data_IF_847891207530
#
_entry.id   IF_847891207530
#
_cell.length_a   1.000
_cell.length_b   1.000
_cell.length_c   1.000
_cell.angle_alpha   90.00
_cell.angle_beta   90.00
_cell.angle_gamma   90.00
#
_symmetry.space_group_name_H-M   'P 1'
#
loop_
_entity.id
_entity.type
_entity.pdbx_description
1 polymer ?
#
# COMPACT_ATOMS: atom_id res chain seq x y z
N UNK A 1 -67.95 5.14 59.76
CA UNK A 1 -66.65 5.02 59.57
C UNK A 1 -66.19 4.51 58.10
N UNK A 2 -66.99 4.54 56.90
CA UNK A 2 -66.69 4.12 55.63
C UNK A 2 -66.72 5.16 54.70
N UNK A 3 -67.05 6.36 55.03
CA UNK A 3 -66.77 7.15 53.42
C UNK A 3 -65.88 7.97 53.26
N UNK A 4 -64.72 7.47 54.40
CA UNK A 4 -63.25 8.28 54.10
C UNK A 4 -62.55 7.59 53.66
N UNK A 5 -62.32 6.41 53.13
CA UNK A 5 -61.71 5.28 52.58
C UNK A 5 -61.39 5.20 51.26
N UNK A 6 -62.55 5.57 50.70
CA UNK A 6 -62.58 6.00 49.24
C UNK A 6 -62.38 6.79 48.42
N UNK A 7 -61.80 7.77 49.43
CA UNK A 7 -61.53 9.54 48.55
C UNK A 7 -59.74 9.03 48.48
N UNK A 8 -59.24 8.70 49.61
CA UNK A 8 -57.49 8.37 49.57
C UNK A 8 -57.08 6.89 48.28
N UNK A 9 -58.05 6.38 47.84
CA UNK A 9 -57.54 5.43 46.59
C UNK A 9 -57.31 6.04 45.89
N UNK A 10 -58.48 6.78 45.57
CA UNK A 10 -59.00 7.80 44.27
C UNK A 10 -57.20 8.75 43.71
N UNK A 11 -56.30 9.46 44.72
CA UNK A 11 -55.60 10.23 44.69
C UNK A 11 -54.11 9.75 44.31
N UNK A 12 -54.04 8.51 44.73
CA UNK A 12 -52.78 7.55 44.49
C UNK A 12 -52.44 7.35 43.45
N UNK A 13 -53.62 6.98 42.21
CA UNK A 13 -53.34 5.71 41.24
C UNK A 13 -53.03 7.55 40.03
N UNK A 14 -53.83 8.53 40.02
CA UNK A 14 -52.86 9.67 39.55
C UNK A 14 -51.73 9.75 39.19
N UNK A 15 -50.97 9.92 40.25
CA UNK A 15 -49.83 10.14 40.62
C UNK A 15 -48.58 9.15 40.16
N UNK A 16 -48.91 8.25 39.37
CA UNK A 16 -48.28 7.43 38.97
C UNK A 16 -47.95 7.21 37.43
N UNK A 17 -49.37 8.10 36.86
CA UNK A 17 -48.84 8.77 35.18
C UNK A 17 -48.28 9.57 34.74
N UNK A 18 -47.44 10.39 35.38
CA UNK A 18 -46.96 11.37 34.88
C UNK A 18 -45.25 11.17 34.77
N UNK A 19 -44.58 10.10 34.55
CA UNK A 19 -43.34 9.82 35.04
C UNK A 19 -43.10 8.59 33.86
N UNK A 20 -43.10 9.20 32.27
CA UNK A 20 -42.10 8.91 31.40
C UNK A 20 -42.70 9.92 29.94
N UNK A 21 -42.41 10.91 29.90
CA UNK A 21 -42.39 11.64 28.66
C UNK A 21 -40.86 12.47 28.88
N UNK A 22 -40.10 11.30 28.76
CA UNK A 22 -38.40 11.54 28.87
C UNK A 22 -38.51 11.84 26.89
N UNK A 23 -38.40 12.71 26.57
CA UNK A 23 -38.39 13.19 25.10
C UNK A 23 -37.06 12.79 25.06
N UNK A 24 -37.03 11.55 23.80
CA UNK A 24 -36.12 11.02 23.05
C UNK A 24 -34.72 12.21 22.57
N UNK A 25 -34.03 12.01 23.62
CA UNK A 25 -32.66 12.61 23.68
C UNK A 25 -32.13 12.34 22.03
N UNK A 26 -32.36 12.95 21.02
CA UNK A 26 -31.55 12.69 19.69
C UNK A 26 -30.19 12.25 20.17
N UNK A 27 -30.26 10.71 19.33
CA UNK A 27 -28.40 10.70 19.25
C UNK A 27 -27.91 11.16 18.85
N UNK A 28 -26.64 11.24 19.33
CA UNK A 28 -25.57 12.33 18.61
C UNK A 28 -25.41 11.69 17.77
N UNK A 29 -25.94 12.99 16.35
CA UNK A 29 -25.28 12.47 15.28
C UNK A 29 -23.83 12.85 15.23
N UNK A 30 -23.47 11.27 15.35
CA UNK A 30 -21.45 10.79 14.69
C UNK A 30 -21.40 11.73 13.38
N UNK A 31 -20.76 12.57 13.41
CA UNK A 31 -20.59 13.49 12.13
C UNK A 31 -19.56 12.50 11.59
N UNK A 32 -20.03 11.72 10.65
CA UNK A 32 -19.07 10.77 9.77
C UNK A 32 -18.28 11.72 8.89
N UNK A 33 -16.72 10.73 9.22
CA UNK A 33 -16.06 12.35 8.00
C UNK A 33 -15.87 11.24 7.06
N UNK A 34 -16.33 11.96 5.38
CA UNK A 34 -15.66 11.81 4.37
C UNK A 34 -14.43 11.32 4.28
N UNK A 35 -13.54 10.73 3.46
CA UNK A 35 -12.50 10.41 3.27
C UNK A 35 -12.27 9.54 2.03
N UNK A 36 -11.41 10.25 0.94
CA UNK A 36 -11.23 9.65 -0.84
C UNK A 36 -9.82 9.47 -0.56
N UNK A 37 -9.66 7.71 -0.53
CA UNK A 37 -8.55 7.58 -0.80
C UNK A 37 -8.27 7.27 -2.53
N UNK A 38 -6.86 8.04 -3.26
CA UNK A 38 -6.77 7.34 -4.67
C UNK A 38 -5.59 7.07 -4.75
N UNK A 39 -5.74 6.06 -5.45
CA UNK A 39 -4.50 5.00 -5.47
C UNK A 39 -3.98 5.08 -6.74
N UNK A 40 -2.62 4.67 -7.17
CA UNK A 40 -1.63 4.56 -8.56
C UNK A 40 -2.97 3.60 -9.32
N UNK A 41 -3.32 1.90 -8.72
CA UNK A 41 -4.50 1.66 -9.54
C UNK A 41 -5.56 1.38 -8.93
N UNK A 42 -6.26 0.18 -9.05
CA UNK A 42 -7.32 -0.50 -8.42
C UNK A 42 -7.22 -1.74 -8.71
N UNK A 43 -6.54 -2.16 -9.82
CA UNK A 43 -6.23 -3.56 -10.42
C UNK A 43 -5.56 -4.92 -9.77
N UNK A 44 -4.42 -4.31 -8.72
CA UNK A 44 -3.33 -5.18 -8.25
C UNK A 44 -3.76 -5.81 -6.91
N UNK A 45 -3.11 -7.10 -6.84
CA UNK A 45 -3.68 -7.84 -4.94
C UNK A 45 -2.65 -6.77 -4.67
N UNK A 46 -1.64 -5.98 -4.88
CA UNK A 46 -1.13 -5.11 -3.47
C UNK A 46 -2.11 -3.97 -3.60
N UNK A 47 -2.84 -3.31 -4.39
CA UNK A 47 -3.87 -2.02 -3.92
C UNK A 47 -5.09 -3.23 -3.23
N UNK A 48 -5.58 -3.89 -3.82
CA UNK A 48 -6.34 -4.63 -3.03
C UNK A 48 -6.14 -4.96 -1.33
N UNK A 49 -5.41 -5.55 -1.01
CA UNK A 49 -4.73 -5.12 0.45
C UNK A 49 -4.39 -4.27 1.35
N UNK A 50 -4.24 -3.30 0.10
CA UNK A 50 -4.00 -2.18 1.13
C UNK A 50 -5.51 -1.55 0.81
N UNK A 51 -6.56 -1.77 0.11
CA UNK A 51 -7.90 -1.17 0.33
C UNK A 51 -8.84 -1.65 1.15
N UNK A 52 -8.15 -3.18 1.84
CA UNK A 52 -9.03 -3.78 2.97
C UNK A 52 -8.32 -3.52 4.37
N UNK A 53 -7.50 -2.85 4.42
CA UNK A 53 -6.67 -2.24 5.45
C UNK A 53 -7.64 -0.72 5.79
N UNK A 54 -7.69 -0.29 4.72
CA UNK A 54 -8.45 1.10 4.87
C UNK A 54 -10.17 0.86 5.04
N UNK A 55 -10.52 0.12 4.89
CA UNK A 55 -12.14 -0.54 4.94
C UNK A 55 -12.22 -1.14 6.31
N UNK A 56 -11.10 -1.70 6.84
CA UNK A 56 -11.43 -2.43 8.13
C UNK A 56 -10.74 -1.18 9.08
N UNK A 57 -10.11 -0.13 9.10
CA UNK A 57 -9.70 1.20 9.64
C UNK A 57 -11.14 2.46 9.83
N UNK A 58 -11.61 2.16 8.44
CA UNK A 58 -12.50 3.25 8.11
C UNK A 58 -14.22 2.71 8.89
N UNK A 59 -14.25 1.50 8.78
CA UNK A 59 -15.45 0.95 9.93
C UNK A 59 -15.36 1.01 10.78
N UNK A 60 -14.21 0.69 11.69
CA UNK A 60 -13.49 1.34 13.03
C UNK A 60 -13.97 2.09 13.90
N UNK A 61 -13.42 3.31 12.86
CA UNK A 61 -13.31 5.01 13.33
C UNK A 61 -14.81 5.49 12.44
N UNK A 62 -15.73 4.62 12.53
CA UNK A 62 -16.95 5.17 11.40
C UNK A 62 -16.86 5.97 10.49
N UNK A 63 -16.00 5.98 9.52
CA UNK A 63 -15.73 7.22 9.12
C UNK A 63 -16.12 6.30 7.02
N UNK A 64 -16.53 7.58 6.19
CA UNK A 64 -17.32 7.42 5.18
C UNK A 64 -16.09 7.32 4.12
N UNK A 65 -15.76 6.29 3.42
CA UNK A 65 -14.46 6.30 2.87
C UNK A 65 -15.07 5.90 1.84
N UNK A 66 -14.31 6.59 0.33
CA UNK A 66 -14.52 6.67 -0.98
C UNK A 66 -13.25 6.10 -1.45
N UNK A 67 -12.63 4.70 -2.38
CA UNK A 67 -11.81 4.23 -2.81
C UNK A 67 -11.71 4.68 -4.72
N UNK A 68 -10.77 5.34 -4.67
CA UNK A 68 -10.67 5.36 -6.28
C UNK A 68 -8.75 5.22 -6.72
N UNK A 69 -8.70 5.21 -8.10
CA UNK A 69 -7.55 4.90 -8.60
C UNK A 69 -7.08 5.26 -10.38
N UNK A 70 -6.20 5.22 -10.86
CA UNK A 70 -6.26 5.49 -11.88
C UNK A 70 -6.18 3.56 -12.50
N UNK A 71 -6.63 3.76 -13.76
CA UNK A 71 -6.00 1.96 -14.70
C UNK A 71 -4.75 2.16 -14.85
N UNK A 72 -3.91 2.67 -14.87
CA UNK A 72 -2.33 2.71 -15.14
C UNK A 72 -1.43 3.42 -13.71
N UNK A 73 -0.81 2.74 -13.27
CA UNK A 73 0.22 3.10 -11.89
C UNK A 73 0.95 4.56 -12.98
N UNK A 74 0.89 4.93 -13.86
CA UNK A 74 1.95 5.94 -14.24
C UNK A 74 0.97 7.57 -15.06
N UNK A 75 -0.63 7.11 -14.93
CA UNK A 75 -1.84 7.99 -15.49
C UNK A 75 -1.80 9.14 -14.28
N UNK A 76 -0.75 10.05 -14.16
CA UNK A 76 -0.92 11.08 -13.22
C UNK A 76 -1.82 11.67 -13.26
N UNK A 77 -2.13 12.24 -14.56
CA UNK A 77 -3.37 13.48 -15.12
C UNK A 77 -4.57 12.32 -14.44
N UNK A 78 -5.38 11.36 -14.65
CA UNK A 78 -6.25 11.25 -13.98
C UNK A 78 -6.13 10.86 -13.04
N UNK A 79 -5.03 10.79 -12.01
CA UNK A 79 -4.99 11.30 -10.22
C UNK A 79 -5.38 12.57 -10.14
N UNK A 80 -5.01 13.65 -11.04
CA UNK A 80 -5.01 14.86 -10.86
C UNK A 80 -6.28 15.34 -10.73
N UNK A 81 -7.09 14.64 -11.89
CA UNK A 81 -8.67 15.02 -11.72
C UNK A 81 -9.46 13.99 -10.31
N UNK A 82 -9.03 13.01 -10.18
CA UNK A 82 -9.56 12.49 -9.26
C UNK A 82 -9.93 12.89 -7.61
N UNK A 83 -8.41 13.63 -8.05
CA UNK A 83 -7.96 14.61 -6.42
C UNK A 83 -8.96 15.94 -6.53
N UNK A 84 -9.39 16.79 -7.69
CA UNK A 84 -10.22 17.63 -7.66
C UNK A 84 -11.79 17.17 -7.30
N UNK A 85 -12.22 16.02 -7.90
CA UNK A 85 -13.09 15.30 -7.89
C UNK A 85 -13.39 15.29 -6.34
N UNK A 86 -12.50 14.62 -5.76
CA UNK A 86 -12.77 13.94 -4.23
C UNK A 86 -12.97 15.52 -3.36
N UNK A 87 -12.25 16.78 -3.84
CA UNK A 87 -12.38 17.96 -3.13
C UNK A 87 -13.70 18.42 -3.42
N UNK A 88 -14.68 18.37 -4.67
CA UNK A 88 -16.01 18.60 -5.07
C UNK A 88 -16.82 17.89 -4.51
N UNK A 89 -16.51 16.56 -4.38
CA UNK A 89 -17.61 15.63 -3.78
C UNK A 89 -17.57 16.51 -2.15
N UNK A 90 -16.48 16.53 -1.43
CA UNK A 90 -16.35 17.42 -0.13
C UNK A 90 -15.69 16.52 0.90
N UNK A 91 -15.15 16.05 0.56
CA UNK A 91 -13.68 15.17 1.30
C UNK A 91 -13.22 15.77 2.17
N UNK A 92 -13.33 15.64 3.50
CA UNK A 92 -12.11 16.37 4.53
C UNK A 92 -10.74 16.04 4.25
N UNK A 93 -9.82 14.53 4.04
CA UNK A 93 -9.10 14.20 3.74
C UNK A 93 -8.61 13.52 2.43
N UNK A 94 -7.73 13.84 2.35
CA UNK A 94 -7.19 13.10 0.88
C UNK A 94 -6.17 11.97 1.20
N UNK A 95 -6.44 10.19 1.61
CA UNK A 95 -4.91 9.78 1.44
C UNK A 95 -4.70 9.50 0.12
N UNK A 96 -3.59 9.52 0.08
CA UNK A 96 -2.99 9.31 -2.19
C UNK A 96 -1.67 8.71 -1.89
N UNK A 97 -1.57 8.04 -3.24
CA UNK A 97 -0.59 7.28 -3.94
C UNK A 97 -0.06 7.93 -4.62
N UNK A 98 0.96 8.95 -4.94
CA UNK A 98 1.38 9.76 -5.96
C UNK A 98 2.13 8.29 -7.50
N UNK A 99 1.22 8.53 -8.27
CA UNK A 99 2.04 8.34 -9.39
C UNK A 99 3.55 8.74 -10.10
N UNK A 100 3.38 10.31 -9.83
CA UNK A 100 4.59 10.87 -10.58
C UNK A 100 4.75 11.97 -9.54
N UNK A 101 6.13 12.00 -8.42
CA UNK A 101 6.60 12.57 -7.28
C UNK A 101 6.28 14.45 -7.79
N UNK A 102 5.97 14.55 -8.75
CA UNK A 102 6.35 16.40 -9.44
C UNK A 102 5.04 16.44 -9.64
N UNK A 103 4.68 15.76 -10.84
CA UNK A 103 3.26 16.25 -11.62
C UNK A 103 1.96 16.44 -10.37
N UNK A 104 2.09 15.41 -9.55
CA UNK A 104 0.66 15.39 -8.78
C UNK A 104 1.00 16.14 -7.95
N UNK A 105 1.98 17.11 -7.44
CA UNK A 105 2.33 18.13 -6.40
C UNK A 105 1.39 19.10 -6.79
N UNK A 106 1.01 19.95 -7.45
CA UNK A 106 -0.04 21.01 -7.56
C UNK A 106 -1.11 20.81 -7.17
N UNK A 107 -1.84 19.74 -7.56
CA UNK A 107 -3.33 19.08 -7.61
C UNK A 107 -3.39 18.46 -5.79
N UNK A 108 -2.01 18.43 -5.34
CA UNK A 108 -1.98 18.33 -3.82
C UNK A 108 -2.42 19.44 -3.32
N UNK A 109 -1.54 20.31 -3.43
CA UNK A 109 -1.18 21.65 -2.44
C UNK A 109 -2.39 22.36 -2.79
N UNK A 110 -3.33 22.00 -4.00
CA UNK A 110 -4.71 23.47 -4.59
C UNK A 110 -5.72 22.24 -3.45
N UNK A 111 -5.64 20.98 -3.22
CA UNK A 111 -6.46 20.19 -2.36
C UNK A 111 -6.35 20.27 -0.26
N UNK A 112 -4.97 20.84 -0.63
CA UNK A 112 -4.54 21.32 0.87
C UNK A 112 -4.95 22.41 1.35
N UNK A 113 -4.58 23.60 -0.04
CA UNK A 113 -5.04 25.19 0.02
C UNK A 113 -6.88 25.23 0.73
N UNK A 114 -7.54 24.14 0.37
CA UNK A 114 -8.61 24.17 0.35
C UNK A 114 -9.48 23.91 1.79
N UNK A 115 -8.13 23.55 2.78
CA UNK A 115 -8.72 22.78 4.10
C UNK A 115 -8.52 21.61 3.93
N UNK A 116 -8.37 20.63 2.93
CA UNK A 116 -8.28 19.11 3.02
C UNK A 116 -7.13 18.66 3.83
N UNK A 117 -7.37 17.62 4.39
CA UNK A 117 -6.24 17.18 5.16
C UNK A 117 -5.52 16.11 4.11
N UNK A 118 -4.36 15.85 4.31
CA UNK A 118 -3.69 14.99 3.07
C UNK A 118 -2.51 14.11 4.01
N UNK A 119 -3.09 13.23 3.69
CA UNK A 119 -2.29 11.63 4.17
C UNK A 119 -1.39 11.27 2.69
N UNK A 120 -0.53 10.47 2.72
CA UNK A 120 0.15 9.94 1.79
C UNK A 120 0.66 8.45 2.19
N UNK A 121 0.33 7.66 1.15
CA UNK A 121 0.04 6.22 0.98
C UNK A 121 1.48 5.42 0.35
N UNK A 122 2.10 4.59 0.36
CA UNK A 122 3.15 4.17 -0.49
C UNK A 122 3.96 4.76 -1.13
N UNK A 123 3.72 5.83 -1.96
CA UNK A 123 4.66 6.49 -3.08
C UNK A 123 4.34 7.93 -2.61
N UNK A 124 5.43 8.60 -2.47
CA UNK A 124 5.58 9.84 -1.52
C UNK A 124 5.08 10.89 -3.23
N UNK A 125 4.71 12.33 -2.80
CA UNK A 125 4.37 13.12 -3.78
C UNK A 125 5.11 14.62 -3.28
N UNK A 126 5.71 15.16 -4.05
CA UNK A 126 6.55 16.30 -3.87
C UNK A 126 6.15 17.89 -3.31
N UNK A 127 5.15 17.66 -2.07
CA UNK A 127 4.29 18.73 -0.91
C UNK A 127 4.62 18.56 -0.10
N UNK A 128 5.04 19.99 0.65
CA UNK A 128 5.23 20.51 2.09
C UNK A 128 3.62 20.57 3.03
N UNK A 129 3.13 20.30 2.14
CA UNK A 129 1.32 20.06 3.16
C UNK A 129 0.77 18.70 3.63
N UNK A 130 1.82 17.58 2.90
CA UNK A 130 1.62 16.42 3.68
C UNK A 130 1.62 16.50 4.98
N UNK A 131 0.44 15.69 5.42
CA UNK A 131 0.66 15.97 7.60
C UNK A 131 1.12 14.62 7.78
N UNK A 132 0.99 13.32 6.93
CA UNK A 132 1.59 12.10 7.12
C UNK A 132 1.92 11.69 5.84
N UNK A 133 3.14 10.52 6.68
CA UNK A 133 3.21 9.42 5.47
C UNK A 133 3.07 8.00 6.10
N UNK A 134 2.79 7.12 5.26
CA UNK A 134 2.54 5.46 5.99
C UNK A 134 2.96 4.42 4.03
N UNK A 135 4.27 3.98 4.31
CA UNK A 135 4.41 3.53 3.70
C UNK A 135 5.79 2.47 3.70
N UNK A 136 6.79 1.89 3.65
CA UNK A 136 7.81 1.17 3.41
C UNK A 136 9.07 1.58 3.60
N UNK A 137 10.20 1.11 4.27
CA UNK A 137 11.39 1.55 3.79
C UNK A 137 11.51 1.01 2.61
N UNK A 138 11.83 1.67 1.33
CA UNK A 138 11.75 1.17 0.35
C UNK A 138 13.60 0.85 0.04
N UNK A 139 14.10 1.93 0.59
CA UNK A 139 16.10 1.85 0.66
C UNK A 139 16.13 0.69 0.58
N UNK A 140 15.73 0.14 2.23
CA UNK A 140 16.00 -0.85 2.74
C UNK A 140 14.99 -2.29 2.25
N UNK A 141 14.45 -2.40 1.32
CA UNK A 141 13.45 -3.41 1.02
C UNK A 141 14.56 -3.36 -0.13
N UNK A 142 15.44 -2.39 -1.31
CA UNK A 142 16.18 -2.45 -2.36
C UNK A 142 17.49 -3.39 -1.35
N UNK A 143 17.83 -3.07 -0.31
CA UNK A 143 18.80 -3.92 0.10
C UNK A 143 18.52 -5.45 0.40
N UNK A 144 17.10 -5.74 1.25
CA UNK A 144 16.72 -7.01 1.47
C UNK A 144 17.16 -7.77 0.18
N UNK A 145 16.61 -7.48 -0.67
CA UNK A 145 16.62 -7.90 -2.06
C UNK A 145 18.00 -8.08 -2.69
N UNK A 146 19.02 -7.46 -2.66
CA UNK A 146 20.05 -7.64 -3.01
C UNK A 146 20.93 -8.20 -2.17
N UNK A 147 20.98 -8.46 -0.84
CA UNK A 147 21.32 -9.37 0.32
C UNK A 147 20.88 -10.67 0.56
N UNK A 148 19.61 -10.65 -0.52
CA UNK A 148 18.93 -12.23 -0.54
C UNK A 148 20.17 -12.38 -1.78
N UNK A 149 19.95 -12.34 -3.10
CA UNK A 149 21.04 -12.96 -4.04
C UNK A 149 22.53 -12.58 -3.10
N UNK A 150 22.90 -12.24 -2.51
CA UNK A 150 24.26 -12.01 -1.78
C UNK A 150 24.79 -13.00 -1.18
N UNK A 151 23.67 -13.55 -0.79
CA UNK A 151 23.57 -14.48 0.67
C UNK A 151 23.65 -16.61 -0.12
N UNK A 152 22.56 -15.84 -1.07
CA UNK A 152 22.34 -17.46 -2.10
C UNK A 152 22.61 -18.17 -2.83
N UNK A 153 23.43 -17.33 -3.83
CA UNK A 153 24.28 -16.96 -5.33
C UNK A 153 26.28 -17.09 -5.01
N UNK A 154 26.48 -17.91 -5.63
CA UNK A 154 28.03 -18.20 -5.07
C UNK A 154 29.13 -17.48 -6.71
N UNK A 155 30.02 -17.24 -5.94
CA UNK A 155 30.79 -16.34 -7.31
C UNK A 155 30.31 -15.33 -7.62
N UNK A 156 30.59 -14.43 -8.54
CA UNK A 156 30.89 -13.11 -9.05
C UNK A 156 28.71 -12.97 -9.66
N UNK A 157 28.26 -12.22 -9.19
CA UNK A 157 27.08 -11.82 -9.33
C UNK A 157 26.91 -10.86 -10.72
N UNK A 158 26.57 -11.32 -11.81
CA UNK A 158 25.77 -10.43 -12.85
C UNK A 158 24.41 -10.44 -12.81
N UNK A 159 23.85 -9.07 -12.09
CA UNK A 159 22.36 -9.05 -12.02
C UNK A 159 21.75 -7.99 -13.05
N UNK A 160 20.47 -8.39 -13.67
CA UNK A 160 19.65 -7.29 -14.22
C UNK A 160 18.67 -7.26 -13.61
N UNK A 161 18.55 -5.75 -13.72
CA UNK A 161 17.45 -5.04 -12.83
C UNK A 161 16.27 -4.71 -13.83
N UNK A 162 14.67 -4.95 -13.61
CA UNK A 162 14.09 -4.69 -14.28
C UNK A 162 12.71 -3.49 -13.45
N UNK A 163 12.68 -2.58 -13.79
CA UNK A 163 11.91 -1.32 -13.01
C UNK A 163 11.18 -1.24 -13.66
N UNK A 164 10.23 0.14 -13.06
CA UNK A 164 8.90 0.77 -13.74
C UNK A 164 9.21 1.84 -13.84
N UNK A 165 8.19 3.13 -13.75
CA UNK A 165 8.46 4.43 -14.03
C UNK A 165 9.64 5.26 -13.26
N UNK A 166 10.55 5.80 -14.02
CA UNK A 166 11.59 6.29 -13.19
C UNK A 166 11.21 7.86 -12.46
N UNK A 167 9.91 8.30 -13.09
CA UNK A 167 9.47 9.08 -11.92
C UNK A 167 8.98 9.01 -10.77
N UNK A 168 8.61 7.74 -10.20
CA UNK A 168 7.82 6.88 -9.10
C UNK A 168 9.47 6.89 -7.84
N UNK A 169 9.45 7.45 -6.72
CA UNK A 169 9.93 7.84 -5.69
C UNK A 169 10.73 6.47 -4.69
N UNK A 170 9.63 5.46 -4.67
CA UNK A 170 9.66 4.27 -4.16
C UNK A 170 10.26 3.03 -5.19
N UNK A 171 10.34 3.47 -6.54
CA UNK A 171 11.09 2.20 -7.67
C UNK A 171 12.45 3.19 -7.89
N UNK A 172 12.86 4.31 -7.27
CA UNK A 172 14.27 5.04 -7.94
C UNK A 172 15.15 4.24 -5.95
N UNK A 173 14.08 4.52 -5.04
CA UNK A 173 14.83 4.45 -3.93
C UNK A 173 15.32 2.51 -3.58
N UNK A 174 14.38 2.18 -3.92
CA UNK A 174 14.06 0.40 -4.06
C UNK A 174 15.45 0.27 -5.24
N UNK A 175 15.60 0.59 -6.27
CA UNK A 175 17.24 0.58 -7.31
C UNK A 175 18.00 0.89 -6.41
N UNK A 176 18.39 2.37 -6.11
CA UNK A 176 19.52 2.30 -5.32
C UNK A 176 19.62 1.79 -4.22
N UNK A 177 19.16 1.36 -3.06
CA UNK A 177 19.18 0.39 -2.46
C UNK A 177 19.64 -0.90 -2.99
N UNK A 178 19.57 -1.26 -3.63
CA UNK A 178 20.01 -2.91 -4.92
C UNK A 178 21.35 -2.26 -4.76
N UNK A 179 21.62 -1.17 -5.74
CA UNK A 179 22.81 -0.86 -6.61
C UNK A 179 23.79 -0.83 -5.32
N UNK A 180 23.68 -0.07 -4.34
CA UNK A 180 24.28 0.91 -2.94
C UNK A 180 25.01 -0.84 -2.06
N UNK A 181 23.81 -1.80 -2.35
CA UNK A 181 24.63 -3.35 -1.45
C UNK A 181 25.33 -4.05 -2.35
N UNK A 182 24.84 -3.67 -3.67
CA UNK A 182 25.81 -5.09 -4.74
C UNK A 182 27.24 -4.36 -4.76
N UNK A 183 27.31 -2.69 -4.83
CA UNK A 183 28.56 -2.17 -5.22
C UNK A 183 29.69 -2.32 -4.05
N UNK A 184 28.93 -2.81 -2.61
CA UNK A 184 29.72 -2.71 -1.46
C UNK A 184 30.21 -4.04 -0.90
N UNK A 185 29.56 -4.92 -1.71
CA UNK A 185 29.81 -6.58 -1.99
C UNK A 185 31.40 -6.49 -2.60
N UNK A 186 31.82 -5.87 -3.34
CA UNK A 186 32.61 -6.27 -4.44
C UNK A 186 32.99 -7.84 -4.89
N UNK A 187 31.60 -8.11 -5.02
CA UNK A 187 31.41 -9.20 -6.23
C UNK A 187 30.24 -9.42 -6.88
N UNK A 188 30.15 -8.17 -6.65
CA UNK A 188 28.66 -8.42 -7.84
C UNK A 188 28.90 -6.93 -8.90
N UNK A 189 27.96 -6.95 -9.75
CA UNK A 189 27.69 -5.50 -10.63
C UNK A 189 26.78 -5.36 -11.25
N UNK A 190 26.21 -4.66 -11.94
CA UNK A 190 24.43 -4.24 -12.67
C UNK A 190 25.05 -4.35 -14.04
N UNK A 191 24.77 -5.83 -14.68
CA UNK A 191 25.20 -5.56 -16.03
C UNK A 191 23.86 -5.22 -16.97
N UNK A 192 22.78 -4.77 -17.07
CA UNK A 192 21.88 -4.30 -17.38
C UNK A 192 20.60 -4.17 -16.26
N UNK A 193 19.78 -3.07 -16.86
CA UNK A 193 18.47 -2.05 -15.87
C UNK A 193 17.69 -1.70 -17.07
N UNK A 194 16.74 -2.29 -17.11
CA UNK A 194 15.65 -1.90 -18.16
C UNK A 194 14.24 -1.68 -17.15
N UNK A 195 13.50 -0.21 -17.97
CA UNK A 195 12.92 -0.14 -17.21
C UNK A 195 10.87 -0.81 -18.00
N UNK A 196 10.13 -0.98 -17.89
CA UNK A 196 9.08 -1.28 -18.00
C UNK A 196 7.44 -0.18 -17.92
N UNK A 197 6.45 0.02 -18.55
CA UNK A 197 5.83 0.36 -18.53
C UNK A 197 5.10 -0.67 -17.33
N UNK A 198 4.00 -0.22 -15.86
CA UNK A 198 4.17 -1.07 -14.88
C UNK A 198 3.08 -2.68 -15.19
N UNK A 199 3.42 -3.15 -16.18
CA UNK A 199 2.70 -4.27 -16.89
C UNK A 199 3.04 -5.58 -16.73
N UNK A 200 2.60 -6.40 -16.43
CA UNK A 200 3.26 -7.85 -16.80
C UNK A 200 3.73 -8.09 -17.91
N UNK A 201 2.67 -7.48 -19.32
CA UNK A 201 3.45 -7.80 -20.18
C UNK A 201 4.45 -7.02 -20.99
N UNK A 202 4.51 -5.97 -20.27
CA UNK A 202 5.71 -5.01 -20.83
C UNK A 202 7.00 -5.35 -20.18
N UNK A 203 6.91 -5.78 -18.81
CA UNK A 203 8.11 -6.23 -17.75
C UNK A 203 8.59 -7.46 -18.78
N UNK A 204 7.37 -8.57 -18.85
CA UNK A 204 7.93 -9.45 -19.64
C UNK A 204 8.74 -9.63 -20.57
N UNK A 205 8.09 -8.96 -21.94
CA UNK A 205 8.96 -8.40 -22.89
C UNK A 205 10.35 -7.54 -22.20
N UNK A 206 10.38 -6.58 -22.14
CA UNK A 206 11.79 -5.86 -21.96
C UNK A 206 12.86 -6.99 -20.83
N UNK A 207 12.21 -7.65 -19.78
CA UNK A 207 13.14 -9.06 -19.22
C UNK A 207 13.60 -10.12 -20.24
N UNK A 208 12.59 -10.46 -21.11
CA UNK A 208 13.22 -11.34 -22.34
C UNK A 208 14.39 -10.62 -23.06
N UNK A 209 14.14 -9.33 -23.94
CA UNK A 209 15.08 -8.88 -24.45
C UNK A 209 16.52 -8.77 -23.72
N UNK A 210 16.50 -8.50 -22.25
CA UNK A 210 17.48 -8.46 -21.53
C UNK A 210 18.28 -9.55 -21.72
N UNK A 211 17.29 -10.53 -20.94
CA UNK A 211 18.34 -11.60 -20.93
C UNK A 211 19.70 -12.41 -21.96
N UNK A 212 18.29 -11.96 -23.18
CA UNK A 212 18.50 -12.15 -24.57
C UNK A 212 20.13 -11.67 -24.57
N UNK A 213 20.05 -10.51 -24.56
CA UNK A 213 21.33 -9.67 -24.63
C UNK A 213 22.10 -9.76 -24.03
N UNK A 214 22.47 -10.32 -22.58
CA UNK A 214 23.21 -10.44 -21.78
C UNK A 214 22.65 -11.81 -20.71
N UNK A 215 23.47 -12.43 -21.67
CA UNK A 215 23.09 -14.46 -21.02
C UNK A 215 24.39 -14.46 -19.84
N UNK A 216 24.96 -13.55 -19.32
CA UNK A 216 25.56 -13.60 -18.57
C UNK A 216 24.77 -13.37 -17.00
N UNK A 217 23.88 -12.76 -17.49
CA UNK A 217 22.90 -12.34 -15.83
C UNK A 217 22.82 -13.49 -15.32
N UNK A 218 23.13 -14.09 -14.21
CA UNK A 218 22.81 -15.04 -12.96
C UNK A 218 21.40 -14.49 -11.75
N UNK A 219 21.54 -13.11 -12.00
CA UNK A 219 20.62 -12.42 -10.70
C UNK A 219 19.27 -11.60 -11.47
N UNK A 220 18.63 -11.83 -11.46
CA UNK A 220 17.62 -10.82 -11.59
C UNK A 220 16.59 -10.47 -10.66
N UNK A 221 16.09 -8.77 -10.89
CA UNK A 221 15.49 -8.62 -8.92
C UNK A 221 14.47 -7.48 -10.04
N UNK A 222 13.13 -7.45 -9.39
CA UNK A 222 12.28 -6.53 -10.12
C UNK A 222 11.61 -5.90 -9.00
N UNK A 223 10.91 -4.75 -9.40
CA UNK A 223 10.43 -4.01 -8.24
C UNK A 223 8.97 -3.17 -7.95
N UNK A 224 8.10 -4.28 -8.28
CA UNK A 224 7.07 -4.38 -7.98
C UNK A 224 6.19 -5.59 -8.56
N UNK A 225 4.96 -5.37 -8.11
CA UNK A 225 3.85 -6.45 -8.63
C UNK A 225 3.59 -7.08 -9.93
N UNK A 226 3.47 -6.08 -10.87
CA UNK A 226 3.33 -6.35 -12.01
C UNK A 226 4.38 -6.38 -12.91
N UNK A 227 5.83 -6.03 -12.34
CA UNK A 227 6.88 -6.18 -13.10
C UNK A 227 7.51 -7.47 -12.61
N UNK A 228 7.04 -8.11 -11.21
CA UNK A 228 7.48 -9.52 -10.76
C UNK A 228 7.36 -10.28 -11.31
N UNK A 229 5.35 -9.99 -11.75
CA UNK A 229 4.78 -11.33 -12.19
C UNK A 229 5.69 -11.76 -14.42
N UNK A 230 5.65 -10.32 -14.69
CA UNK A 230 6.66 -10.66 -15.97
C UNK A 230 7.77 -11.14 -15.74
N UNK A 231 8.01 -10.39 -14.97
CA UNK A 231 9.60 -11.25 -14.95
C UNK A 231 10.05 -12.31 -14.34
N UNK A 232 8.97 -12.79 -13.62
CA UNK A 232 8.77 -14.55 -14.03
C UNK A 232 8.62 -14.83 -14.84
N UNK A 233 7.51 -14.90 -15.77
CA UNK A 233 7.27 -15.48 -16.71
C UNK A 233 8.46 -15.16 -17.88
N UNK A 234 9.39 -14.66 -17.95
CA UNK A 234 10.33 -14.58 -18.61
C UNK A 234 11.26 -15.60 -18.17
N UNK A 235 11.58 -15.37 -16.99
CA UNK A 235 12.96 -16.19 -16.53
C UNK A 235 12.06 -18.05 -16.64
N UNK A 236 10.46 -18.41 -16.96
CA UNK A 236 10.03 -19.26 -17.33
C UNK A 236 9.97 -19.76 -18.57
N UNK A 237 9.74 -18.73 -19.33
CA UNK A 237 9.71 -18.92 -20.70
C UNK A 237 11.20 -19.23 -21.67
N UNK A 238 12.51 -18.87 -20.74
CA UNK A 238 13.76 -19.29 -21.11
C UNK A 238 13.87 -20.08 -20.38
N UNK A 239 13.20 -21.38 -19.48
CA UNK A 239 13.52 -22.34 -18.84
C UNK A 239 15.00 -21.76 -17.66
N UNK A 240 14.82 -20.68 -17.43
CA UNK A 240 16.17 -20.54 -16.26
C UNK A 240 16.32 -20.54 -15.21
N UNK A 241 15.45 -20.94 -14.48
CA UNK A 241 14.98 -21.75 -13.08
C UNK A 241 15.76 -21.86 -12.64
N UNK A 242 16.52 -23.12 -12.77
CA UNK A 242 17.91 -23.90 -12.52
C UNK A 242 19.24 -23.10 -12.38
N UNK A 243 19.39 -21.54 -13.41
CA UNK A 243 20.55 -21.30 -13.17
C UNK A 243 20.75 -19.40 -13.14
N UNK A 244 19.82 -19.08 -12.91
CA UNK A 244 18.83 -17.82 -12.52
C UNK A 244 18.29 -17.41 -11.22
N UNK A 245 19.14 -16.78 -10.33
CA UNK A 245 18.42 -16.75 -8.71
C UNK A 245 17.28 -15.22 -9.32
N UNK A 246 16.45 -15.03 -8.96
CA UNK A 246 14.95 -14.41 -9.33
C UNK A 246 14.52 -13.77 -7.49
N UNK A 247 14.75 -12.53 -7.42
CA UNK A 247 13.77 -11.66 -6.25
C UNK A 247 12.59 -10.67 -6.81
N UNK A 248 11.94 -11.10 -6.45
CA UNK A 248 10.43 -10.55 -6.82
C UNK A 248 9.88 -9.50 -5.67
N UNK A 249 9.27 -8.16 -6.17
CA UNK A 249 8.91 -7.66 -4.99
C UNK A 249 7.40 -7.83 -4.90
N UNK A 250 6.79 -7.81 -3.80
CA UNK A 250 5.23 -7.60 -3.32
C UNK A 250 5.19 -9.50 -4.10
N UNK A 251 3.60 -9.73 -3.21
CA UNK A 251 3.31 -11.31 -3.52
C UNK A 251 1.73 -10.78 -4.25
N UNK A 252 1.84 -11.71 -4.88
CA UNK A 252 0.42 -12.47 -5.70
C UNK A 252 0.49 -14.16 -5.77
N UNK A 253 -0.67 -14.31 -6.32
CA UNK A 253 -0.71 -15.80 -6.89
C UNK A 253 0.02 -16.24 -7.83
N UNK A 254 0.31 -15.40 -8.42
CA UNK A 254 1.37 -15.76 -9.52
C UNK A 254 2.62 -15.93 -9.20
N UNK A 255 3.35 -14.76 -8.80
CA UNK A 255 4.77 -14.78 -7.57
C UNK A 255 4.64 -15.94 -6.93
N UNK A 256 3.65 -16.01 -5.94
CA UNK A 256 3.45 -17.06 -5.02
C UNK A 256 3.59 -18.97 -6.11
N UNK A 257 3.31 -19.21 -6.90
CA UNK A 257 3.17 -20.13 -7.88
C UNK A 257 4.61 -20.00 -8.36
N UNK A 258 5.49 -18.95 -8.90
CA UNK A 258 6.48 -18.69 -9.67
C UNK A 258 7.31 -19.02 -8.42
N UNK A 259 6.98 -18.61 -7.31
CA UNK A 259 8.29 -19.22 -6.05
C UNK A 259 8.31 -20.61 -5.75
N UNK A 260 6.53 -21.60 -5.87
CA UNK A 260 6.75 -22.70 -5.85
C UNK A 260 7.21 -23.59 -6.73
N UNK A 261 7.67 -23.08 -7.88
CA UNK A 261 7.77 -23.67 -9.09
C UNK A 261 9.25 -23.92 -9.58
N UNK A 262 9.77 -22.34 -8.86
CA UNK A 262 11.38 -22.55 -8.72
C UNK A 262 11.92 -20.84 -9.92
N UNK A 263 10.75 -20.23 -10.82
CA UNK A 263 11.28 -19.11 -11.26
C UNK A 263 11.30 -18.08 -10.45
N UNK A 264 11.12 -18.00 -9.37
CA UNK A 264 11.13 -17.19 -8.17
C UNK A 264 11.67 -18.17 -6.83
N UNK A 265 12.88 -16.90 -6.57
CA UNK A 265 13.21 -17.73 -5.56
C UNK A 265 13.27 -17.26 -3.78
N UNK A 266 12.79 -16.06 -4.07
CA UNK A 266 12.40 -14.37 -3.02
C UNK A 266 11.97 -13.68 -3.25
N UNK A 267 10.34 -13.19 -2.79
CA UNK A 267 9.99 -12.15 -2.88
C UNK A 267 10.22 -11.31 -1.15
N UNK A 268 10.18 -9.60 -1.32
CA UNK A 268 10.35 -8.94 -0.59
C UNK A 268 8.40 -8.40 -0.66
N UNK A 269 8.31 -8.34 0.75
CA UNK A 269 6.60 -8.59 0.63
C UNK A 269 6.71 -7.41 1.47
N UNK A 270 5.74 -5.95 1.48
CA UNK A 270 5.44 -5.30 2.36
C UNK A 270 3.71 -5.54 2.82
N UNK A 271 4.02 -4.88 3.88
CA UNK A 271 2.79 -4.87 4.97
C UNK A 271 1.42 -4.06 4.32
N UNK A 272 1.04 -4.14 3.25
CA UNK A 272 0.23 -3.47 2.53
C UNK A 272 -1.21 -3.27 3.14
N UNK A 273 -1.63 -4.09 3.99
CA UNK A 273 -2.96 -4.00 4.71
C UNK A 273 -2.50 -3.02 5.79
N UNK A 274 -1.79 -3.07 6.33
CA UNK A 274 -0.85 -2.18 7.37
C UNK A 274 -0.93 -0.76 6.69
N UNK A 275 -0.51 -0.22 5.65
CA UNK A 275 -0.44 0.76 5.29
C UNK A 275 -1.60 0.95 4.99
N UNK A 276 -2.57 0.77 4.42
CA UNK A 276 -3.87 0.81 4.09
C UNK A 276 -4.87 1.26 5.31
N UNK A 277 -4.88 0.59 6.38
CA UNK A 277 -5.23 0.62 8.09
C UNK A 277 -4.77 1.84 8.58
N UNK A 278 -3.18 1.95 8.68
CA UNK A 278 -2.91 3.35 9.06
C UNK A 278 -2.55 4.57 9.04
N UNK A 279 -2.96 4.69 7.39
CA UNK A 279 -3.70 6.19 6.37
C UNK A 279 -5.00 6.25 7.07
N UNK A 280 -5.43 5.55 6.94
CA UNK A 280 -6.97 5.74 7.50
C UNK A 280 -7.05 6.47 8.87
N UNK A 281 -6.41 5.43 9.77
CA UNK A 281 -6.02 5.83 11.28
C UNK A 281 -5.54 7.06 11.34
N UNK A 282 -4.44 7.82 10.63
CA UNK A 282 -4.04 9.01 10.75
C UNK A 282 -4.90 10.19 10.31
N UNK A 283 -5.77 9.73 8.85
CA UNK A 283 -6.49 10.31 8.57
C UNK A 283 -7.86 10.87 9.63
N UNK A 284 -8.34 10.06 10.77
CA UNK A 284 -8.88 9.97 11.73
C UNK A 284 -8.21 10.80 12.34
N UNK A 285 -7.40 10.50 13.08
CA UNK A 285 -6.30 11.55 14.37
C UNK A 285 -6.63 12.85 14.06
N UNK A 286 -6.37 13.22 12.67
CA UNK A 286 -5.81 14.58 12.16
C UNK A 286 -7.43 15.43 12.57
N UNK A 287 -8.38 14.57 11.48
CA UNK A 287 -9.80 14.89 11.54
C UNK A 287 -10.19 15.34 12.96
N UNK A 288 -10.40 14.15 14.11
CA UNK A 288 -10.84 14.87 14.82
C UNK A 288 -9.76 15.71 16.24
N UNK A 289 -8.93 16.25 15.17
CA UNK A 289 -7.83 17.07 16.19
C UNK A 289 -6.74 16.67 17.37
N UNK A 290 -6.71 15.32 16.77
CA UNK A 290 -5.71 14.65 17.48
C UNK A 290 -4.57 13.74 16.73
N UNK A 291 -4.21 15.40 16.42
CA UNK A 291 -2.98 15.18 15.31
C UNK A 291 -1.64 15.12 16.15
N UNK A 292 -1.44 15.27 17.32
CA UNK A 292 -0.28 15.23 18.42
C UNK A 292 -0.06 13.91 18.26
N UNK A 293 -0.67 12.80 18.11
CA UNK A 293 -0.88 11.05 18.38
C UNK A 293 -0.27 10.57 16.92
N UNK A 294 -0.16 11.46 15.53
CA UNK A 294 -0.13 10.89 14.51
C UNK A 294 1.41 11.32 14.18
N UNK A 295 2.26 9.91 14.10
CA UNK A 295 3.58 10.08 13.44
C UNK A 295 3.64 10.60 12.11
N UNK A 296 4.52 11.88 11.42
CA UNK A 296 4.60 12.08 10.25
C UNK A 296 5.11 11.16 9.29
N UNK A 297 5.59 10.50 9.64
CA UNK A 297 6.25 8.90 8.79
C UNK A 297 6.44 7.79 9.76
N UNK A 298 5.47 6.64 9.33
CA UNK A 298 4.82 5.51 9.37
C UNK A 298 5.62 4.05 8.92
N UNK A 299 6.42 3.70 8.86
CA UNK A 299 6.98 2.60 8.09
C UNK A 299 6.16 1.38 8.52
N UNK A 300 5.66 0.63 7.92
CA UNK A 300 4.77 -0.51 7.83
C UNK A 300 6.69 -1.88 7.48
N UNK A 301 5.66 -2.76 7.95
CA UNK A 301 7.34 -3.58 7.76
C UNK A 301 7.32 -4.51 6.59
N UNK A 302 8.37 -4.65 6.09
CA UNK A 302 9.16 -5.22 4.69
C UNK A 302 9.74 -6.69 5.20
N UNK A 303 9.61 -7.79 4.33
CA UNK A 303 9.96 -8.87 4.86
C UNK A 303 10.18 -9.47 3.27
N UNK A 304 11.84 -10.90 3.41
CA UNK A 304 11.94 -11.43 2.95
C UNK A 304 11.44 -12.65 3.00
N UNK A 305 10.62 -13.25 2.00
CA UNK A 305 10.24 -14.47 1.86
C UNK A 305 10.26 -15.00 0.85
N UNK A 306 10.53 -16.63 1.51
CA UNK A 306 11.43 -17.68 0.32
C UNK A 306 10.97 -18.94 0.38
N UNK A 307 11.12 -20.20 -0.13
CA UNK A 307 10.91 -21.39 0.27
C UNK A 307 10.56 -22.12 1.69
N UNK A 308 11.75 -21.32 2.23
CA UNK A 308 12.13 -21.88 3.69
C UNK A 308 10.83 -21.62 4.82
N UNK A 309 10.95 -19.94 4.39
CA UNK A 309 10.04 -19.51 5.24
C UNK A 309 8.52 -19.14 4.96
N UNK A 310 8.02 -19.32 3.91
CA UNK A 310 6.52 -19.06 3.17
C UNK A 310 5.89 -19.73 3.91
N UNK A 311 6.11 -21.15 4.78
CA UNK A 311 5.06 -21.62 5.55
C UNK A 311 4.77 -21.57 6.68
N UNK A 312 5.67 -20.74 7.37
CA UNK A 312 5.91 -20.40 8.69
C UNK A 312 4.67 -19.30 9.01
N UNK A 313 4.52 -18.90 9.92
CA UNK A 313 2.99 -18.50 10.82
C UNK A 313 2.68 -16.89 9.93
N UNK A 314 4.59 -16.51 10.42
CA UNK A 314 5.44 -15.15 9.93
C UNK A 314 4.63 -14.74 8.25
N UNK A 315 5.37 -16.08 7.44
CA UNK A 315 5.11 -16.02 6.35
C UNK A 315 4.63 -16.06 5.74
N UNK A 316 3.37 -16.94 6.19
CA UNK A 316 1.70 -16.85 5.49
C UNK A 316 0.85 -15.77 6.00
N UNK A 317 1.41 -14.87 6.98
CA UNK A 317 0.67 -13.54 7.49
C UNK A 317 1.30 -12.45 6.65
N UNK A 318 2.05 -12.52 5.98
CA UNK A 318 3.04 -11.11 5.08
C UNK A 318 2.35 -11.70 3.35
N UNK A 319 2.23 -12.52 3.44
CA UNK A 319 1.95 -13.49 1.28
C UNK A 319 0.19 -13.33 1.69
N UNK A 320 -0.85 -13.95 2.49
CA UNK A 320 -2.59 -13.96 2.60
C UNK A 320 -2.41 -13.02 3.99
N UNK A 321 -2.53 -11.32 3.56
CA UNK A 321 -2.60 -10.48 4.74
C UNK A 321 -4.20 -10.70 5.49
N UNK A 322 -5.16 -11.38 4.66
CA UNK A 322 -6.72 -11.46 4.93
C UNK A 322 -6.98 -12.79 5.26
N UNK A 323 -6.59 -13.43 5.54
CA UNK A 323 -6.98 -14.74 5.59
C UNK A 323 -6.13 -15.32 7.00
#
# INVERSE_FOLDING_TARGET
MIKHVKTLAACLSALLLAGCAASPTPAPTTTRYHVAMIAKSTSTEFWSAVFAGAEAAATEYNMDLTITGSESEEDYSSQNDLIEKAVEDGAQAIIFSASDYQQNAAAIDAAADKGVCIVVVDSAVNSSKVSAYVGADNYGAGQMAAKSALKNVEGPLHVGLVNYNVNSPNAQEREEGVIDTLTASGRAEVAATVYSVATPESARAEALTMLARHPEINVLISFNEAVSVGAAQAVSDLNRADDLWMVAFDSNITTVDALHTGAVDAMVVQNTYGMGYFSVENAYKLLAGQGSDVTRETETATRIIDRSNIFALDGQKAVFPFE
#
